data_IF_168272018365
#
_entry.id   IF_168272018365
#
_cell.length_a   1.000
_cell.length_b   1.000
_cell.length_c   1.000
_cell.angle_alpha   90.00
_cell.angle_beta   90.00
_cell.angle_gamma   90.00
#
_symmetry.space_group_name_H-M   'P 1'
#
loop_
_entity.id
_entity.type
_entity.pdbx_description
1 polymer ?
#
# COMPACT_ATOMS: atom_id res chain seq x y z
N UNK A 1 -43.51 54.96 13.53
CA UNK A 1 -42.01 54.64 12.89
C UNK A 1 -40.51 54.68 13.58
N UNK A 2 -40.44 55.77 14.81
CA UNK A 2 -39.62 55.39 15.67
C UNK A 2 -38.78 53.78 16.44
N UNK A 3 -40.31 53.43 16.79
CA UNK A 3 -40.24 51.90 17.39
C UNK A 3 -40.38 50.82 16.41
N UNK A 4 -40.73 51.34 14.99
CA UNK A 4 -40.61 50.60 13.76
C UNK A 4 -38.63 50.16 13.74
N UNK A 5 -38.58 51.32 13.80
CA UNK A 5 -37.15 50.90 13.35
C UNK A 5 -35.85 50.77 14.10
N UNK A 6 -36.62 50.44 15.60
CA UNK A 6 -35.96 50.36 16.97
C UNK A 6 -36.06 48.93 16.56
N UNK A 7 -36.97 48.57 16.44
CA UNK A 7 -36.95 46.83 16.21
C UNK A 7 -36.13 46.18 15.10
N UNK A 8 -36.27 46.75 13.90
CA UNK A 8 -35.46 46.16 12.99
C UNK A 8 -34.26 46.33 13.18
N UNK A 9 -33.46 47.64 13.83
CA UNK A 9 -31.74 47.84 14.45
C UNK A 9 -31.73 46.54 15.14
N UNK A 10 -33.04 46.18 16.18
CA UNK A 10 -32.33 45.34 16.70
C UNK A 10 -32.07 43.42 16.45
N UNK A 11 -32.76 43.32 14.61
CA UNK A 11 -33.09 42.38 14.65
C UNK A 11 -32.04 42.06 13.77
N UNK A 12 -31.34 43.16 13.19
CA UNK A 12 -30.37 43.06 12.07
C UNK A 12 -28.75 43.07 12.79
N UNK A 13 -28.87 43.71 14.10
CA UNK A 13 -27.79 43.45 15.19
C UNK A 13 -27.96 41.64 15.48
N UNK A 14 -28.98 41.11 15.70
CA UNK A 14 -28.86 39.56 16.41
C UNK A 14 -28.44 38.61 15.02
N UNK A 15 -28.82 39.16 14.04
CA UNK A 15 -28.32 38.48 12.76
C UNK A 15 -26.91 38.48 12.37
N UNK A 16 -26.87 39.76 12.92
CA UNK A 16 -24.75 39.91 12.55
C UNK A 16 -24.38 39.07 13.40
N UNK A 17 -24.72 38.90 14.81
CA UNK A 17 -24.46 38.57 15.59
C UNK A 17 -24.27 36.63 15.41
N UNK A 18 -25.48 36.33 14.98
CA UNK A 18 -25.31 35.23 14.36
C UNK A 18 -24.53 34.01 13.14
N UNK A 19 -24.27 35.50 11.68
CA UNK A 19 -23.54 35.27 10.92
C UNK A 19 -21.69 35.39 11.50
N UNK A 20 -21.64 36.21 12.56
CA UNK A 20 -20.44 36.27 13.08
C UNK A 20 -19.79 35.03 13.45
N UNK A 21 -20.66 34.58 14.32
CA UNK A 21 -20.80 32.99 15.17
C UNK A 21 -20.44 32.02 14.13
N UNK A 22 -21.29 32.06 13.21
CA UNK A 22 -21.70 30.58 12.55
C UNK A 22 -20.25 31.12 11.66
N UNK A 23 -19.40 32.44 11.16
CA UNK A 23 -18.42 32.36 10.34
C UNK A 23 -17.34 31.75 11.21
N UNK A 24 -17.74 32.19 12.67
CA UNK A 24 -16.16 31.74 13.29
C UNK A 24 -16.13 30.20 13.81
N UNK A 25 -17.49 29.29 13.97
CA UNK A 25 -17.63 28.19 13.92
C UNK A 25 -17.22 27.46 12.56
N UNK A 26 -17.10 27.86 11.34
CA UNK A 26 -17.41 27.39 10.20
C UNK A 26 -15.67 27.78 10.23
N UNK A 27 -15.20 28.73 10.45
CA UNK A 27 -13.19 28.92 10.53
C UNK A 27 -12.62 28.34 11.33
N UNK A 28 -13.02 27.89 12.87
CA UNK A 28 -12.68 27.01 13.34
C UNK A 28 -12.96 25.36 13.17
N UNK A 29 -13.70 25.12 12.09
CA UNK A 29 -13.47 23.42 11.72
C UNK A 29 -12.72 23.54 10.71
N UNK A 30 -12.11 24.53 9.95
CA UNK A 30 -11.07 24.41 9.36
C UNK A 30 -11.46 24.69 7.45
N UNK A 31 -12.50 25.47 7.76
CA UNK A 31 -13.59 25.87 6.66
C UNK A 31 -13.00 27.65 6.12
N UNK A 32 -12.88 27.92 4.98
CA UNK A 32 -12.47 28.96 4.42
C UNK A 32 -13.61 29.81 3.06
N UNK A 33 -13.79 30.50 3.30
CA UNK A 33 -14.60 31.89 2.39
C UNK A 33 -13.84 32.20 1.23
N UNK A 34 -13.95 31.53 0.03
CA UNK A 34 -13.96 31.77 -1.63
C UNK A 34 -14.38 31.79 -2.54
N UNK A 35 -14.50 32.09 -3.30
CA UNK A 35 -15.24 32.20 -4.51
C UNK A 35 -17.00 32.19 -3.65
N UNK A 36 -17.19 33.01 -3.14
CA UNK A 36 -18.91 32.97 -2.51
C UNK A 36 -19.42 31.41 -2.23
N UNK A 37 -17.87 30.58 -1.80
CA UNK A 37 -18.38 29.28 -0.94
C UNK A 37 -16.92 28.85 0.00
N UNK A 38 -18.04 28.58 0.92
CA UNK A 38 -17.52 28.06 1.96
C UNK A 38 -16.67 26.39 1.32
N UNK A 39 -15.68 26.47 1.54
CA UNK A 39 -14.65 25.13 1.48
C UNK A 39 -13.51 24.64 2.43
N UNK A 40 -13.09 23.88 2.84
CA UNK A 40 -12.48 22.82 3.54
C UNK A 40 -11.10 23.68 3.44
N UNK A 41 -10.52 24.25 4.43
CA UNK A 41 -8.67 24.32 4.26
C UNK A 41 -7.91 23.32 4.58
N UNK A 42 -8.27 21.95 4.32
CA UNK A 42 -8.03 20.76 4.61
C UNK A 42 -7.91 20.65 2.81
N UNK A 43 -8.90 21.11 1.80
CA UNK A 43 -8.15 20.82 0.13
C UNK A 43 -7.85 21.74 -0.32
N UNK A 44 -7.33 22.34 0.30
CA UNK A 44 -6.16 23.42 0.15
C UNK A 44 -5.02 22.96 0.62
N UNK A 45 -4.52 21.87 1.48
CA UNK A 45 -3.98 20.90 1.26
C UNK A 45 -3.99 19.48 1.22
N UNK A 46 -4.85 19.11 0.73
CA UNK A 46 -4.63 18.00 -0.58
C UNK A 46 -3.88 18.77 -1.36
N UNK A 47 -2.78 19.20 -1.07
CA UNK A 47 -1.17 18.82 -1.64
C UNK A 47 -1.92 17.82 -3.00
N UNK A 48 -1.48 17.88 -4.13
CA UNK A 48 -0.65 16.95 -4.87
C UNK A 48 -0.10 16.16 -4.30
N UNK A 49 -0.34 15.13 -3.93
CA UNK A 49 -0.03 13.91 -3.45
C UNK A 49 1.06 13.47 -3.99
N UNK A 50 2.62 14.15 -4.12
CA UNK A 50 3.38 13.67 -4.94
C UNK A 50 3.05 11.94 -5.49
N UNK A 51 3.25 11.74 -6.03
CA UNK A 51 2.76 10.21 -6.97
C UNK A 51 4.11 9.66 -6.19
N UNK A 52 5.11 9.90 -6.36
CA UNK A 52 6.48 9.23 -4.85
C UNK A 52 6.99 10.25 -4.16
N UNK A 53 7.33 9.98 -2.90
CA UNK A 53 8.37 10.63 -2.05
C UNK A 53 9.67 10.43 -1.79
N UNK A 54 10.37 11.11 -1.95
CA UNK A 54 11.81 10.69 -1.49
C UNK A 54 11.49 10.05 -0.44
N UNK A 55 12.62 9.37 0.27
CA UNK A 55 13.04 8.74 0.88
C UNK A 55 14.30 8.00 1.61
N UNK A 56 14.86 7.65 2.93
CA UNK A 56 16.18 7.02 2.70
C UNK A 56 15.90 5.95 3.92
N UNK A 57 16.30 5.05 3.79
CA UNK A 57 16.61 3.72 4.75
C UNK A 57 17.13 2.35 4.31
N UNK A 58 17.15 1.65 5.25
CA UNK A 58 17.48 0.47 4.64
C UNK A 58 16.47 -0.59 4.76
N UNK A 59 16.33 -1.46 3.66
CA UNK A 59 15.51 -2.18 3.49
C UNK A 59 16.26 -3.53 4.05
N UNK A 60 15.82 -3.77 4.94
CA UNK A 60 16.65 -4.99 5.79
C UNK A 60 15.82 -6.63 5.40
N UNK A 61 16.03 -6.91 4.17
CA UNK A 61 15.80 -7.91 4.23
C UNK A 61 16.66 -9.06 3.58
N UNK A 62 17.14 -10.32 3.86
CA UNK A 62 18.28 -11.02 3.90
C UNK A 62 18.02 -12.10 2.82
N UNK A 63 18.95 -12.94 2.08
CA UNK A 63 18.72 -13.07 1.07
C UNK A 63 17.50 -14.38 1.17
N UNK A 64 18.17 -14.97 1.79
CA UNK A 64 17.02 -16.52 2.32
C UNK A 64 15.69 -16.16 1.74
N UNK A 65 15.10 -14.47 2.38
CA UNK A 65 13.25 -14.10 2.34
C UNK A 65 13.44 -13.26 0.82
N UNK A 66 14.30 -13.20 0.20
CA UNK A 66 14.44 -12.47 -0.84
C UNK A 66 13.66 -13.32 -1.99
N UNK A 67 12.24 -12.53 -2.45
CA UNK A 67 11.36 -13.57 -3.43
C UNK A 67 11.58 -12.39 -4.58
N UNK A 68 12.69 -12.39 -5.65
CA UNK A 68 12.63 -11.28 -6.50
C UNK A 68 12.17 -11.95 -8.21
N UNK A 69 11.46 -11.10 -9.23
CA UNK A 69 11.83 -11.04 -10.70
C UNK A 69 12.24 -10.66 -11.29
N UNK A 70 13.03 -10.82 -12.56
CA UNK A 70 14.27 -10.06 -13.00
C UNK A 70 15.30 -10.25 -12.98
N UNK A 71 16.41 -9.70 -13.76
CA UNK A 71 17.54 -9.29 -13.21
C UNK A 71 18.04 -8.56 -12.17
N UNK A 72 19.16 -9.33 -11.51
CA UNK A 72 20.15 -8.61 -10.26
C UNK A 72 20.39 -7.46 -10.61
N UNK A 73 20.88 -7.03 -11.94
CA UNK A 73 21.70 -6.19 -12.56
C UNK A 73 20.81 -4.98 -12.69
N UNK A 74 19.42 -5.08 -12.50
CA UNK A 74 18.44 -3.84 -13.12
C UNK A 74 18.68 -2.93 -12.67
N UNK A 75 18.49 -1.78 -12.85
CA UNK A 75 18.95 0.29 -12.89
C UNK A 75 18.01 0.10 -11.58
N UNK A 76 16.36 -0.52 -11.96
CA UNK A 76 15.87 -0.16 -10.69
C UNK A 76 15.33 -1.36 -10.03
N UNK A 77 14.94 -1.51 -8.53
CA UNK A 77 14.32 -2.19 -7.58
C UNK A 77 12.97 -1.85 -7.03
N UNK A 78 12.07 -2.58 -7.85
CA UNK A 78 10.50 -2.16 -6.86
C UNK A 78 10.76 -3.16 -5.85
N UNK A 79 10.16 -2.62 -4.65
CA UNK A 79 9.85 -3.34 -3.45
C UNK A 79 8.82 -3.30 -3.17
N UNK A 80 7.85 -4.49 -3.34
CA UNK A 80 6.04 -4.29 -3.34
C UNK A 80 5.94 -4.74 -1.89
N UNK A 81 5.36 -4.17 -0.95
CA UNK A 81 4.83 -4.40 0.65
C UNK A 81 3.64 -4.75 0.05
N UNK A 82 3.17 -5.87 0.61
CA UNK A 82 2.18 -6.72 0.28
C UNK A 82 1.13 -7.86 1.14
N UNK A 83 0.18 -7.75 1.19
CA UNK A 83 -0.69 -8.83 2.07
C UNK A 83 -1.78 -9.45 0.87
N UNK A 84 -1.25 -10.74 1.44
CA UNK A 84 -2.44 -11.80 0.95
C UNK A 84 -4.28 -11.83 1.05
N UNK A 85 -4.14 -10.89 1.99
CA UNK A 85 -5.38 -10.63 2.33
C UNK A 85 -6.01 -9.03 1.77
N UNK A 86 -5.64 -8.58 1.41
CA UNK A 86 -5.54 -7.11 0.56
C UNK A 86 -6.14 -7.46 -0.72
N UNK A 87 -7.44 -6.85 -0.96
CA UNK A 87 -7.83 -6.63 -2.53
C UNK A 87 -7.13 -5.79 -2.94
N UNK A 88 -6.92 -5.13 -2.79
CA UNK A 88 -5.74 -4.03 -3.84
C UNK A 88 -4.17 -4.51 -4.19
N UNK A 89 -3.70 -5.09 -2.84
CA UNK A 89 -2.87 -5.97 -3.11
C UNK A 89 -2.74 -7.16 -4.62
N UNK A 90 -4.30 -8.14 -4.16
CA UNK A 90 -4.56 -8.52 -5.56
C UNK A 90 -4.81 -7.96 -7.01
N UNK A 91 -5.31 -7.03 -6.74
CA UNK A 91 -5.82 -6.02 -8.08
C UNK A 91 -4.21 -5.86 -9.07
N UNK A 92 -3.26 -5.00 -8.07
CA UNK A 92 -1.91 -4.75 -8.55
C UNK A 92 -1.18 -6.23 -9.11
N UNK A 93 -1.14 -7.31 -8.27
CA UNK A 93 -0.68 -8.79 -8.61
C UNK A 93 -1.32 -9.03 -10.19
N UNK A 94 -2.52 -8.74 -10.32
CA UNK A 94 -3.28 -9.95 -11.47
C UNK A 94 -2.96 -8.83 -12.21
N UNK A 95 -3.12 -7.63 -12.56
CA UNK A 95 -3.51 -6.76 -13.69
C UNK A 95 -2.43 -5.84 -13.79
N UNK A 96 -1.35 -5.28 -13.10
CA UNK A 96 -0.36 -4.62 -13.00
C UNK A 96 0.99 -5.17 -12.99
N UNK A 97 1.08 -5.85 -12.49
CA UNK A 97 2.36 -6.65 -12.06
C UNK A 97 2.92 -7.79 -13.96
N UNK A 98 1.78 -7.81 -13.84
CA UNK A 98 2.27 -9.06 -15.31
C UNK A 98 2.42 -7.94 -16.85
N UNK A 99 1.91 -6.39 -16.52
CA UNK A 99 2.28 -5.66 -17.55
C UNK A 99 3.93 -5.11 -17.46
N UNK A 100 3.85 -4.94 -16.06
CA UNK A 100 5.69 -4.92 -15.31
C UNK A 100 6.39 -5.73 -15.94
N UNK A 101 6.21 -7.23 -15.67
CA UNK A 101 7.04 -7.93 -16.13
C UNK A 101 7.15 -7.72 -17.65
N UNK A 102 6.12 -7.83 -18.29
CA UNK A 102 6.51 -8.04 -19.96
C UNK A 102 7.03 -6.48 -20.11
N UNK A 103 6.84 -5.31 -19.57
CA UNK A 103 7.76 -4.10 -20.17
C UNK A 103 8.72 -3.41 -19.41
N UNK A 104 8.90 -4.00 -18.54
CA UNK A 104 10.13 -3.42 -17.78
C UNK A 104 11.12 -4.92 -16.97
N UNK A 105 10.48 -5.85 -16.80
CA UNK A 105 11.15 -7.07 -15.89
C UNK A 105 11.99 -7.91 -16.72
N UNK A 106 11.01 -8.66 -17.86
CA UNK A 106 11.33 -9.19 -18.92
C UNK A 106 12.82 -8.47 -19.23
N UNK A 107 12.49 -7.11 -19.73
CA UNK A 107 13.59 -6.24 -20.86
C UNK A 107 14.70 -6.07 -19.71
N UNK A 108 14.90 -6.47 -18.62
CA UNK A 108 15.92 -6.16 -17.64
C UNK A 108 16.14 -4.92 -16.96
N UNK A 109 15.26 -4.19 -17.25
CA UNK A 109 15.13 -2.46 -16.47
C UNK A 109 14.91 -2.44 -14.91
N UNK A 110 13.89 -3.56 -14.72
CA UNK A 110 13.09 -3.44 -13.35
C UNK A 110 13.54 -5.34 -12.64
N UNK A 111 13.87 -4.46 -11.53
CA UNK A 111 13.94 -5.90 -10.00
C UNK A 111 12.61 -5.58 -9.87
N UNK A 112 11.53 -6.73 -9.52
CA UNK A 112 10.55 -6.55 -8.68
C UNK A 112 10.94 -7.48 -7.32
N UNK A 113 10.97 -6.98 -5.81
CA UNK A 113 10.90 -7.88 -4.97
C UNK A 113 9.33 -8.08 -4.02
N UNK A 114 8.67 -8.91 -4.08
CA UNK A 114 7.81 -9.06 -3.18
C UNK A 114 8.38 -9.05 -1.39
N UNK A 115 7.49 -8.65 -0.64
CA UNK A 115 7.87 -8.27 0.32
C UNK A 115 6.27 -8.86 1.22
N UNK A 116 6.25 -9.68 2.12
CA UNK A 116 4.58 -9.64 2.79
C UNK A 116 4.80 -8.48 4.23
N UNK A 117 3.86 -8.13 3.70
CA UNK A 117 2.92 -6.94 4.89
C UNK A 117 2.07 -7.54 5.55
N UNK A 118 1.71 -9.13 5.86
CA UNK A 118 0.53 -9.22 6.98
C UNK A 118 -0.14 -8.34 7.86
N UNK A 119 -1.88 -8.26 7.30
CA UNK A 119 -2.52 -7.28 7.90
C UNK A 119 -3.33 -8.36 8.95
N UNK A 120 -4.03 -9.42 8.83
CA UNK A 120 -4.35 -10.46 10.20
C UNK A 120 -3.68 -11.56 10.14
N UNK A 121 -4.00 -12.57 10.93
CA UNK A 121 -3.55 -14.02 11.14
C UNK A 121 -3.21 -14.70 9.88
N UNK A 122 -4.71 -14.65 9.29
CA UNK A 122 -4.57 -15.66 7.58
C UNK A 122 -3.34 -15.11 6.83
N UNK A 123 -3.01 -13.83 6.42
CA UNK A 123 -2.18 -13.40 5.89
C UNK A 123 -0.76 -13.60 6.34
N UNK A 124 -0.78 -13.49 7.92
CA UNK A 124 0.66 -14.04 8.21
C UNK A 124 0.94 -15.30 8.03
N UNK A 125 -0.28 -16.39 8.04
CA UNK A 125 -0.20 -17.92 7.47
C UNK A 125 0.27 -18.35 6.56
N UNK A 126 -0.40 -17.05 5.06
CA UNK A 126 -0.06 -17.40 3.95
C UNK A 126 1.60 -17.03 3.45
N UNK A 127 1.92 -15.95 4.00
CA UNK A 127 3.40 -15.77 3.83
C UNK A 127 4.23 -16.83 4.52
N UNK A 128 4.01 -17.10 5.42
CA UNK A 128 4.52 -18.09 5.74
C UNK A 128 4.49 -19.46 4.91
N UNK A 129 3.80 -20.03 4.59
CA UNK A 129 3.42 -20.59 3.54
C UNK A 129 4.42 -20.68 2.09
N UNK A 130 4.31 -19.69 2.00
CA UNK A 130 4.88 -18.99 0.47
C UNK A 130 6.29 -19.35 0.96
N UNK A 131 7.03 -19.08 2.10
CA UNK A 131 8.09 -18.78 2.18
C UNK A 131 8.79 -20.37 2.42
N UNK A 132 7.59 -21.10 3.19
CA UNK A 132 8.12 -22.68 3.03
C UNK A 132 8.45 -24.09 1.89
N UNK A 133 7.41 -23.08 0.70
CA UNK A 133 7.64 -23.71 -0.46
C UNK A 133 8.47 -23.29 -1.17
N UNK A 134 9.73 -24.77 -1.85
CA UNK A 134 10.91 -24.15 -2.83
C UNK A 134 10.17 -22.57 -3.63
N UNK A 135 11.52 -21.98 -3.73
CA UNK A 135 11.65 -20.18 -4.30
C UNK A 135 10.97 -20.32 -5.73
N UNK A 136 11.17 -21.34 -6.61
CA UNK A 136 10.74 -21.59 -7.74
C UNK A 136 9.05 -21.84 -8.04
N UNK A 137 8.46 -22.50 -6.77
CA UNK A 137 6.69 -22.35 -6.20
C UNK A 137 6.31 -20.91 -5.99
N UNK A 138 7.03 -19.65 -5.00
CA UNK A 138 6.62 -18.99 -4.45
C UNK A 138 5.58 -18.01 -5.83
N UNK A 139 6.21 -17.51 -6.45
CA UNK A 139 4.91 -16.64 -7.19
C UNK A 139 3.76 -17.19 -7.90
N UNK A 140 4.12 -18.82 -8.17
CA UNK A 140 2.61 -19.53 -8.49
C UNK A 140 1.95 -19.09 -7.43
N UNK A 141 2.31 -19.70 -6.55
CA UNK A 141 1.91 -19.77 -5.12
C UNK A 141 0.86 -18.54 -4.35
N UNK A 142 1.73 -17.74 -4.65
CA UNK A 142 1.09 -15.93 -4.15
C UNK A 142 -0.43 -15.71 -5.49
N UNK A 143 -0.03 -16.48 -6.88
CA UNK A 143 -0.83 -16.12 -7.68
C UNK A 143 -2.26 -16.90 -7.84
N UNK A 144 -2.03 -18.13 -7.20
CA UNK A 144 -3.19 -19.01 -6.59
C UNK A 144 -3.80 -18.56 -5.82
N UNK A 145 -2.97 -17.91 -4.20
CA UNK A 145 -3.93 -17.42 -2.92
C UNK A 145 -4.58 -16.48 -3.43
N UNK A 146 -4.79 -15.56 -4.30
CA UNK A 146 -4.79 -14.40 -5.16
C UNK A 146 -6.00 -14.43 -6.08
N UNK A 147 -5.86 -15.90 -6.66
CA UNK A 147 -6.94 -16.08 -7.71
C UNK A 147 -8.14 -16.57 -6.80
N UNK A 148 -7.54 -17.90 -6.34
CA UNK A 148 -8.67 -18.38 -5.12
C UNK A 148 -8.68 -18.06 -3.91
N UNK A 149 -9.68 -17.04 -3.35
CA UNK A 149 -9.82 -16.87 -2.10
C UNK A 149 -10.40 -17.43 -1.40
N UNK A 150 -10.77 -18.33 -1.20
CA UNK A 150 -11.64 -19.39 -0.20
C UNK A 150 -11.11 -19.55 1.25
N UNK A 151 -10.50 -19.97 0.86
CA UNK A 151 -8.68 -19.56 2.35
C UNK A 151 -9.28 -19.04 3.12
N UNK A 152 -9.65 -17.37 2.18
CA UNK A 152 -10.00 -16.44 3.15
C UNK A 152 -11.26 -15.78 3.75
N UNK A 153 -11.89 -16.48 3.23
CA UNK A 153 -13.61 -15.89 3.09
C UNK A 153 -14.33 -17.24 3.81
N UNK A 154 -13.51 -18.57 3.63
CA UNK A 154 -14.32 -19.47 4.49
C UNK A 154 -13.86 -19.22 6.26
N UNK A 155 -15.20 -19.71 6.47
CA UNK A 155 -14.93 -20.34 8.09
C UNK A 155 -13.69 -21.29 8.34
N UNK A 156 -13.48 -22.02 7.79
CA UNK A 156 -12.62 -23.03 7.96
C UNK A 156 -10.99 -22.73 7.63
N UNK A 157 -10.18 -21.99 8.85
CA UNK A 157 -8.89 -21.61 8.59
C UNK A 157 -7.43 -22.95 8.37
N UNK A 158 -8.04 -23.95 8.04
CA UNK A 158 -7.50 -24.88 7.14
C UNK A 158 -7.09 -25.09 5.61
N UNK A 159 -8.36 -24.52 4.91
CA UNK A 159 -8.72 -24.21 3.40
C UNK A 159 -7.29 -23.87 3.20
N UNK A 160 -6.59 -23.23 3.66
CA UNK A 160 -5.59 -22.50 2.91
C UNK A 160 -4.83 -23.58 2.90
N UNK A 161 -4.48 -24.53 3.52
CA UNK A 161 -3.59 -26.15 3.79
C UNK A 161 -3.87 -26.75 2.37
N UNK A 162 -5.28 -26.49 2.13
CA UNK A 162 -5.20 -27.14 0.44
C UNK A 162 -4.55 -26.94 -0.33
N UNK A 163 -4.55 -25.71 -0.50
CA UNK A 163 -3.50 -24.86 -1.75
C UNK A 163 -2.04 -25.41 -1.07
N UNK A 164 -1.42 -25.29 -0.35
CA UNK A 164 -0.24 -25.25 -0.29
C UNK A 164 -0.13 -26.66 -0.09
N UNK A 165 -0.82 -27.79 -0.27
CA UNK A 165 -1.07 -29.23 -0.28
C UNK A 165 -0.84 -29.08 -2.20
N UNK A 166 -1.32 -28.31 -3.01
CA UNK A 166 -1.78 -28.27 -3.77
C UNK A 166 -0.42 -27.82 -4.41
N UNK A 167 0.52 -27.15 -4.25
CA UNK A 167 2.09 -26.87 -4.34
C UNK A 167 2.85 -28.05 -3.80
N UNK A 168 2.70 -28.85 -3.29
CA UNK A 168 3.60 -30.35 -3.17
C UNK A 168 3.38 -30.22 -1.46
N UNK A 169 3.44 -29.31 -0.45
CA UNK A 169 3.36 -29.52 1.01
C UNK A 169 2.71 -30.57 1.52
N UNK A 170 3.24 -31.61 2.59
CA UNK A 170 3.01 -32.40 3.57
C UNK A 170 2.37 -31.65 4.12
N UNK A 171 1.53 -32.65 5.30
CA UNK A 171 0.87 -32.19 6.55
C UNK A 171 1.93 -31.87 7.27
N UNK A 172 3.22 -33.06 7.51
CA UNK A 172 4.11 -32.35 8.46
C UNK A 172 5.14 -31.16 8.38
N UNK A 173 5.00 -30.59 7.12
CA UNK A 173 5.98 -29.30 6.13
C UNK A 173 5.06 -28.26 6.41
N UNK A 174 3.95 -28.25 6.48
CA UNK A 174 2.84 -27.52 6.97
C UNK A 174 3.12 -27.03 8.33
N UNK A 175 2.80 -28.46 9.23
CA UNK A 175 2.95 -28.00 10.78
C UNK A 175 4.47 -27.47 11.42
N UNK A 176 5.38 -28.04 10.54
CA UNK A 176 6.61 -27.56 10.80
C UNK A 176 6.86 -25.99 10.22
N UNK A 177 6.39 -25.54 9.40
CA UNK A 177 6.37 -24.26 8.44
C UNK A 177 5.89 -23.38 9.83
N UNK A 178 4.42 -23.31 10.24
CA UNK A 178 3.40 -23.14 11.41
C UNK A 178 4.15 -22.66 12.64
N UNK A 179 5.04 -23.95 12.71
CA UNK A 179 5.70 -23.96 14.11
C UNK A 179 6.71 -23.05 14.22
N UNK A 180 7.51 -22.38 12.99
CA UNK A 180 8.40 -21.70 13.17
C UNK A 180 8.42 -20.24 13.58
N UNK A 181 8.72 -20.17 14.66
CA UNK A 181 9.00 -18.64 15.29
C UNK A 181 9.98 -17.94 14.78
N UNK A 182 11.04 -18.51 14.35
CA UNK A 182 12.13 -17.44 13.86
C UNK A 182 11.54 -16.89 12.29
N UNK A 183 10.43 -17.75 11.67
CA UNK A 183 10.14 -17.26 10.23
C UNK A 183 9.23 -15.93 10.41
N UNK A 184 8.21 -16.42 11.48
CA UNK A 184 7.03 -15.32 12.04
C UNK A 184 8.00 -14.00 12.41
N UNK A 185 8.77 -14.26 13.24
CA UNK A 185 9.74 -12.79 13.85
C UNK A 185 10.59 -12.05 13.01
N UNK A 186 10.76 -12.85 11.85
CA UNK A 186 11.57 -12.43 10.57
C UNK A 186 10.92 -11.49 9.56
N UNK A 187 9.72 -11.77 9.30
CA UNK A 187 8.49 -11.25 8.89
C UNK A 187 7.74 -10.27 9.67
N UNK A 188 7.88 -10.13 10.69
CA UNK A 188 7.27 -9.12 11.19
C UNK A 188 8.26 -8.08 11.88
N UNK A 189 9.47 -8.17 11.93
CA UNK A 189 10.55 -7.34 11.98
C UNK A 189 10.72 -6.78 10.69
N UNK A 190 10.62 -7.35 9.51
CA UNK A 190 10.21 -6.71 8.22
C UNK A 190 9.11 -6.05 8.21
N UNK A 191 8.25 -5.85 8.66
CA UNK A 191 7.07 -4.88 8.47
C UNK A 191 7.15 -3.66 9.60
N UNK A 192 7.50 -4.24 10.80
CA UNK A 192 8.15 -3.07 11.82
C UNK A 192 9.11 -2.54 11.26
N UNK A 193 9.93 -2.59 10.44
CA UNK A 193 11.03 -2.14 9.60
C UNK A 193 10.28 -0.71 8.86
N UNK A 194 9.24 -1.49 8.32
CA UNK A 194 8.50 -0.70 7.41
C UNK A 194 7.77 0.39 7.40
N UNK A 195 7.17 0.05 8.64
CA UNK A 195 6.61 0.98 9.82
C UNK A 195 7.66 2.14 10.13
N UNK A 196 8.03 1.91 10.53
CA UNK A 196 9.24 2.71 11.48
C UNK A 196 9.95 3.65 10.77
N UNK A 197 10.57 3.09 9.84
CA UNK A 197 11.55 3.80 9.00
C UNK A 197 10.88 4.45 7.91
N UNK A 198 9.82 3.96 6.91
CA UNK A 198 9.24 4.32 5.92
C UNK A 198 7.82 4.91 5.92
N UNK A 199 7.70 4.69 6.99
CA UNK A 199 6.01 5.20 7.19
C UNK A 199 4.85 4.37 6.83
N UNK A 200 4.96 3.13 6.19
CA UNK A 200 4.01 2.26 5.71
C UNK A 200 3.30 1.94 6.45
N UNK A 201 2.04 2.07 6.60
CA UNK A 201 0.71 1.83 7.38
C UNK A 201 -0.15 1.33 6.98
N UNK A 202 -0.03 0.78 5.50
CA UNK A 202 -1.16 -0.18 4.64
C UNK A 202 -0.79 -0.71 3.24
N UNK A 203 -1.02 -1.33 2.80
CA UNK A 203 -0.78 -2.15 1.54
C UNK A 203 -1.86 -1.87 0.37
N UNK A 204 -1.34 -2.09 -1.05
CA UNK A 204 0.19 -2.23 -1.24
C UNK A 204 0.90 -1.01 -1.16
N UNK A 205 1.96 -1.02 -0.91
CA UNK A 205 2.99 0.19 -0.61
C UNK A 205 4.49 -0.94 -1.55
N UNK A 206 5.16 0.44 -2.14
CA UNK A 206 6.41 0.37 -3.14
C UNK A 206 7.60 1.35 -2.83
N UNK A 207 8.79 0.83 -2.59
CA UNK A 207 9.84 1.39 -2.40
C UNK A 207 10.60 1.48 -4.12
N UNK A 208 11.28 2.46 -4.64
CA UNK A 208 11.42 2.14 -5.81
C UNK A 208 12.86 2.78 -5.78
N UNK A 209 13.84 1.86 -5.96
CA UNK A 209 15.22 2.15 -5.21
C UNK A 209 15.95 2.04 -7.03
N UNK A 210 16.98 3.18 -7.38
CA UNK A 210 17.52 3.17 -8.25
C UNK A 210 18.50 4.10 -7.87
N UNK A 211 19.99 4.52 -8.94
CA UNK A 211 20.95 5.24 -8.68
C UNK A 211 20.93 6.77 -7.91
N UNK A 212 19.73 7.35 -8.11
CA UNK A 212 19.12 8.72 -7.71
C UNK A 212 18.64 8.58 -6.68
N UNK A 213 18.74 7.26 -5.94
CA UNK A 213 17.81 7.34 -4.47
C UNK A 213 16.80 6.95 -4.19
N UNK A 214 16.27 6.75 -3.42
CA UNK A 214 15.09 5.79 -2.91
C UNK A 214 13.61 6.45 -2.87
N UNK A 215 12.40 6.21 -3.83
CA UNK A 215 11.13 6.77 -3.23
C UNK A 215 10.12 5.47 -3.21
N UNK A 216 9.08 6.33 -2.23
CA UNK A 216 7.99 5.47 -1.82
C UNK A 216 6.68 6.03 -2.50
N UNK A 217 5.88 5.14 -2.59
CA UNK A 217 4.46 4.92 -3.58
C UNK A 217 3.80 4.47 -2.98
N UNK A 218 2.59 4.99 -2.18
CA UNK A 218 1.48 4.08 -1.41
C UNK A 218 0.37 4.26 -1.85
N UNK A 219 -0.19 3.12 -1.53
CA UNK A 219 -1.46 2.03 -2.34
C UNK A 219 -1.36 2.12 -3.87
N UNK A 220 -2.62 1.42 -4.00
CA UNK A 220 -2.40 1.07 -5.69
C UNK A 220 -2.58 1.88 -6.62
N UNK A 221 -1.42 1.92 -7.83
CA UNK A 221 -1.56 3.00 -9.08
C UNK A 221 -1.87 1.98 -9.98
N UNK A 222 -2.31 2.97 -11.41
CA UNK A 222 -2.66 2.58 -12.73
C UNK A 222 -1.15 2.19 -13.45
N UNK A 223 -1.44 0.83 -13.99
CA UNK A 223 -0.09 0.66 -14.55
C UNK A 223 0.68 1.53 -15.62
N UNK A 224 -0.86 2.54 -16.52
CA UNK A 224 -0.01 3.53 -16.99
C UNK A 224 1.45 4.44 -16.34
N UNK A 225 0.11 5.38 -14.68
CA UNK A 225 1.18 5.81 -14.10
C UNK A 225 2.41 5.40 -13.60
N UNK A 226 2.26 4.13 -13.23
CA UNK A 226 3.88 3.45 -12.75
C UNK A 226 4.70 3.72 -14.10
N UNK A 227 4.33 3.21 -15.22
CA UNK A 227 4.60 3.30 -16.83
C UNK A 227 5.79 4.57 -16.65
N UNK A 228 4.85 5.53 -16.64
CA UNK A 228 5.34 7.16 -17.02
C UNK A 228 6.29 7.16 -16.00
N UNK A 229 6.10 6.88 -14.77
CA UNK A 229 7.24 7.04 -13.59
C UNK A 229 8.13 6.33 -13.54
N UNK A 230 8.76 5.27 -13.99
CA UNK A 230 9.94 4.27 -14.18
C UNK A 230 10.31 4.63 -15.26
N UNK A 231 9.65 4.73 -16.21
CA UNK A 231 10.52 5.50 -17.88
C UNK A 231 11.39 6.95 -17.37
N UNK A 232 10.75 7.65 -16.76
CA UNK A 232 11.34 9.05 -16.18
C UNK A 232 12.62 8.33 -15.17
N UNK A 233 12.10 7.59 -14.50
CA UNK A 233 13.35 7.34 -13.61
C UNK A 233 14.66 6.88 -14.47
N UNK A 234 14.30 5.68 -15.23
CA UNK A 234 15.19 5.46 -16.52
C UNK A 234 15.84 6.22 -17.46
N UNK A 235 15.53 7.39 -17.21
CA UNK A 235 16.31 9.03 -17.93
C UNK A 235 15.57 8.66 -19.92
N UNK A 236 14.21 8.12 -19.52
CA UNK A 236 13.11 8.72 -20.36
C UNK A 236 13.05 10.07 -20.56
N UNK A 237 12.42 10.58 -21.21
CA UNK A 237 12.24 11.76 -21.35
C UNK A 237 10.92 12.29 -21.90
#
# INVERSE_FOLDING_TARGET
MFEIIKRICRVMAIVAVYIICAYGYLTTKGFIFKDNNFILSNTAHAGEQSFAQKISGNINLSEERTRALGSPDAPLTMYGYSSMACSHCREFHKFTLPKLERDFIATGKLKFVFIHFPIEPLSMRAAKLSYCLPQEKFYDFISDLYDNRDWLFSNDETKIYEHAKAFGMKDEDIEACNADKKLTSDILLVKENAINDFKIAGTPAFIISGADGQELILGSKKYDDLKEYLEKRLGGE
#
